data_IF_726758622081
#
_entry.id   IF_726758622081
#
_cell.length_a   1.000
_cell.length_b   1.000
_cell.length_c   1.000
_cell.angle_alpha   90.00
_cell.angle_beta   90.00
_cell.angle_gamma   90.00
#
_symmetry.space_group_name_H-M   'P 1'
#
loop_
_entity.id
_entity.type
_entity.pdbx_description
1 polymer ?
#
# COMPACT_ATOMS: atom_id res chain seq x y z
N UNK A 1 22.43 15.62 48.88
CA UNK A 1 21.70 16.77 48.13
C UNK A 1 22.71 16.82 47.25
N UNK A 2 22.83 15.90 46.31
CA UNK A 2 23.53 16.30 45.30
C UNK A 2 23.23 15.30 43.86
N UNK A 3 21.98 16.20 43.31
CA UNK A 3 21.17 16.13 41.99
C UNK A 3 21.93 16.24 40.75
N UNK A 4 22.52 15.15 40.27
CA UNK A 4 23.80 15.09 39.11
C UNK A 4 22.55 15.10 37.92
N UNK A 5 22.43 16.43 37.58
CA UNK A 5 21.43 17.01 36.78
C UNK A 5 22.12 16.87 35.10
N UNK A 6 21.61 15.46 34.77
CA UNK A 6 21.47 14.66 33.78
C UNK A 6 22.24 16.15 32.57
N UNK A 7 23.06 16.06 31.65
CA UNK A 7 23.22 17.29 30.41
C UNK A 7 21.73 17.26 29.81
N UNK A 8 21.10 18.09 30.05
CA UNK A 8 20.23 18.58 29.52
C UNK A 8 20.43 18.89 27.66
N UNK A 9 20.66 17.64 26.88
CA UNK A 9 21.37 17.93 25.43
C UNK A 9 19.95 18.94 24.73
N UNK A 10 20.26 20.26 24.67
CA UNK A 10 19.67 21.20 24.19
C UNK A 10 18.76 20.55 22.64
N UNK A 11 17.98 19.96 23.03
CA UNK A 11 17.43 19.79 21.23
C UNK A 11 17.05 21.04 20.98
N UNK A 12 17.81 21.66 19.80
CA UNK A 12 17.60 22.62 19.87
C UNK A 12 16.21 21.71 18.61
N UNK A 13 15.01 23.11 18.39
CA UNK A 13 13.91 22.75 17.83
C UNK A 13 14.56 22.65 16.38
N UNK A 14 14.74 21.05 15.75
CA UNK A 14 15.33 21.12 14.93
C UNK A 14 14.02 20.17 13.88
N UNK A 15 13.56 21.11 13.27
CA UNK A 15 12.62 20.12 11.97
C UNK A 15 13.24 18.92 11.57
N UNK A 16 12.42 17.85 11.95
CA UNK A 16 12.38 16.62 11.30
C UNK A 16 12.26 17.12 9.80
N UNK A 17 13.19 16.52 9.31
CA UNK A 17 13.24 16.86 7.92
C UNK A 17 12.40 15.70 7.51
N UNK A 18 10.95 16.46 6.76
CA UNK A 18 9.89 15.67 6.17
C UNK A 18 10.10 15.31 4.74
N UNK A 19 10.27 13.95 4.59
CA UNK A 19 10.87 13.00 3.26
C UNK A 19 9.55 12.61 2.78
N UNK A 20 9.54 12.90 1.23
CA UNK A 20 8.11 11.87 0.91
C UNK A 20 8.37 10.91 0.15
N UNK A 21 7.69 10.19 0.20
CA UNK A 21 8.19 8.80 -0.11
C UNK A 21 7.03 8.08 -1.23
N UNK A 22 6.61 9.07 -1.62
CA UNK A 22 5.85 8.68 -2.48
C UNK A 22 6.52 8.71 -4.21
N UNK A 23 6.45 6.97 -4.38
CA UNK A 23 6.92 6.97 -5.85
C UNK A 23 5.92 7.20 -7.33
N UNK A 24 6.34 8.79 -7.50
CA UNK A 24 5.25 9.03 -8.81
C UNK A 24 5.58 8.75 -10.34
N UNK A 25 6.53 8.11 -10.29
CA UNK A 25 6.74 7.39 -11.91
C UNK A 25 5.77 5.96 -11.37
N UNK A 26 6.07 5.13 -10.22
CA UNK A 26 5.15 3.89 -10.20
C UNK A 26 3.83 4.08 -10.12
N UNK A 27 3.56 5.02 -9.27
CA UNK A 27 1.91 5.89 -9.17
C UNK A 27 1.59 6.25 -10.91
N UNK A 28 2.06 6.77 -11.90
CA UNK A 28 1.61 6.30 -13.32
C UNK A 28 1.69 5.34 -13.97
N UNK A 29 2.70 4.56 -13.75
CA UNK A 29 2.90 3.27 -14.34
C UNK A 29 1.76 2.49 -14.10
N UNK A 30 0.95 2.45 -12.83
CA UNK A 30 0.51 1.22 -12.34
C UNK A 30 -1.39 2.43 -12.93
N UNK A 31 -1.48 3.31 -13.25
CA UNK A 31 -2.48 3.67 -13.76
C UNK A 31 -2.80 3.61 -15.26
N UNK A 32 -1.49 3.20 -15.76
CA UNK A 32 -1.50 3.21 -17.19
C UNK A 32 -1.93 1.71 -17.40
N UNK A 33 -1.92 1.00 -16.72
CA UNK A 33 -2.19 -0.04 -16.99
C UNK A 33 -3.95 -1.03 -17.26
N UNK A 34 -3.65 -2.15 -18.00
CA UNK A 34 -5.37 -2.19 -18.26
C UNK A 34 -5.34 -4.03 -18.10
N UNK A 35 -6.15 -4.50 -17.56
CA UNK A 35 -6.57 -5.60 -17.33
C UNK A 35 -7.72 -6.54 -16.86
N UNK A 36 -7.95 -7.55 -16.73
CA UNK A 36 -9.45 -7.95 -15.49
C UNK A 36 -9.01 -8.19 -14.65
N UNK A 37 -9.35 -7.12 -13.54
CA UNK A 37 -9.21 -6.75 -12.20
C UNK A 37 -8.14 -5.54 -11.94
N UNK A 38 -7.61 -5.13 -12.78
CA UNK A 38 -6.77 -4.05 -12.55
C UNK A 38 -7.48 -2.74 -12.26
N UNK A 39 -7.16 -1.83 -11.30
CA UNK A 39 -7.43 -0.31 -10.38
C UNK A 39 -8.55 -1.45 -9.29
N UNK A 40 -8.83 -2.72 -9.38
CA UNK A 40 -9.77 -3.09 -8.56
C UNK A 40 -10.97 -3.26 -8.84
N UNK A 41 -10.80 -3.37 -10.39
CA UNK A 41 -12.06 -3.71 -11.16
C UNK A 41 -12.63 -5.19 -10.93
N UNK A 42 -14.18 -5.11 -10.67
CA UNK A 42 -14.94 -6.28 -10.39
C UNK A 42 -14.75 -7.22 -12.47
N UNK A 43 -14.01 -8.76 -11.51
CA UNK A 43 -14.11 -9.60 -13.11
C UNK A 43 -15.45 -10.59 -12.95
N UNK A 44 -15.92 -10.14 -14.30
CA UNK A 44 -17.20 -11.11 -14.52
C UNK A 44 -16.91 -12.37 -15.13
N UNK A 45 -17.65 -13.29 -14.47
CA UNK A 45 -17.72 -14.83 -15.51
C UNK A 45 -18.33 -14.92 -16.16
N UNK A 46 -18.17 -15.60 -17.05
CA UNK A 46 -19.04 -16.37 -18.16
C UNK A 46 -20.00 -17.19 -17.54
N UNK A 47 -21.00 -17.52 -18.17
CA UNK A 47 -21.89 -19.03 -17.17
C UNK A 47 -21.11 -20.44 -17.18
N UNK A 48 -20.37 -20.39 -18.13
CA UNK A 48 -19.74 -21.43 -18.47
C UNK A 48 -18.30 -22.00 -17.32
N UNK A 49 -18.06 -20.93 -16.98
CA UNK A 49 -16.93 -20.82 -15.91
C UNK A 49 -16.98 -21.14 -14.73
N UNK A 50 -18.67 -20.49 -14.07
CA UNK A 50 -19.47 -20.78 -12.95
C UNK A 50 -19.16 -22.34 -12.62
N UNK A 51 -19.48 -23.45 -12.96
CA UNK A 51 -18.75 -24.57 -12.83
C UNK A 51 -17.43 -24.42 -12.12
N UNK A 52 -16.48 -23.96 -12.69
CA UNK A 52 -15.08 -24.20 -11.95
C UNK A 52 -14.71 -23.24 -11.24
N UNK A 53 -15.66 -21.96 -10.82
CA UNK A 53 -15.69 -21.48 -9.69
C UNK A 53 -16.10 -22.22 -8.63
N UNK A 54 -17.25 -22.86 -8.82
CA UNK A 54 -17.91 -23.88 -8.02
C UNK A 54 -16.91 -24.79 -7.14
N UNK A 55 -16.20 -25.79 -7.60
CA UNK A 55 -15.17 -26.39 -7.81
C UNK A 55 -13.92 -26.00 -6.84
N UNK A 56 -13.40 -25.08 -7.32
CA UNK A 56 -12.35 -24.48 -6.67
C UNK A 56 -12.55 -23.81 -5.59
N UNK A 57 -13.95 -23.19 -5.28
CA UNK A 57 -14.19 -22.44 -4.42
C UNK A 57 -14.67 -23.40 -2.96
N UNK A 58 -14.90 -24.76 -3.28
CA UNK A 58 -15.02 -25.30 -2.25
C UNK A 58 -13.76 -26.28 -1.57
N UNK A 59 -12.41 -25.87 -2.56
CA UNK A 59 -11.03 -26.34 -2.02
C UNK A 59 -10.20 -25.47 -1.31
N UNK A 60 -10.75 -24.11 -1.67
CA UNK A 60 -9.70 -22.71 -1.05
C UNK A 60 -10.07 -22.30 -0.20
N UNK A 61 -11.61 -21.95 -0.23
CA UNK A 61 -12.53 -21.09 0.23
C UNK A 61 -12.96 -19.56 -0.02
N UNK A 62 -12.25 -19.84 -1.49
CA UNK A 62 -12.26 -18.43 -2.11
C UNK A 62 -12.53 -18.40 -3.40
N UNK A 63 -12.70 -17.80 -4.58
CA UNK A 63 -12.93 -18.04 -6.02
C UNK A 63 -11.69 -17.93 -6.72
N UNK A 64 -11.09 -19.46 -6.41
CA UNK A 64 -9.71 -19.38 -7.05
C UNK A 64 -9.27 -18.82 -8.89
N UNK A 65 -10.42 -19.07 -9.17
CA UNK A 65 -11.01 -19.08 -10.73
C UNK A 65 -10.53 -17.73 -11.32
N UNK A 66 -11.26 -16.97 -10.42
CA UNK A 66 -10.99 -15.35 -10.81
C UNK A 66 -9.58 -14.91 -10.84
N UNK A 67 -9.00 -15.56 -9.08
CA UNK A 67 -8.12 -14.93 -8.98
C UNK A 67 -6.91 -15.23 -9.87
N UNK A 68 -6.72 -16.48 -10.55
CA UNK A 68 -6.08 -16.82 -11.74
C UNK A 68 -5.93 -16.30 -12.67
N UNK A 69 -6.93 -15.47 -13.09
CA UNK A 69 -6.98 -14.59 -14.26
C UNK A 69 -6.96 -12.81 -13.88
N UNK A 70 -6.88 -12.48 -12.42
CA UNK A 70 -5.79 -11.29 -12.42
C UNK A 70 -4.43 -11.33 -12.23
N UNK A 71 -3.60 -10.62 -13.07
CA UNK A 71 -2.66 -10.13 -12.72
C UNK A 71 -2.18 -10.43 -11.23
N UNK A 72 -0.94 -10.99 -10.96
CA UNK A 72 -0.58 -11.20 -9.71
C UNK A 72 0.01 -9.60 -9.30
N UNK A 73 0.66 -8.93 -10.21
CA UNK A 73 1.28 -7.34 -10.15
C UNK A 73 0.18 -6.53 -10.37
N UNK A 74 -1.49 -6.27 -10.38
CA UNK A 74 -2.29 -5.68 -10.62
C UNK A 74 -2.22 -4.28 -9.92
N UNK A 75 -2.87 -3.06 -10.30
CA UNK A 75 -2.71 -2.08 -9.68
C UNK A 75 -4.01 -2.27 -9.28
N UNK A 76 -4.12 -0.83 -8.12
CA UNK A 76 -5.18 -0.92 -6.94
C UNK A 76 -5.74 0.29 -7.09
N UNK A 77 -6.89 1.02 -7.56
CA UNK A 77 -7.57 2.47 -7.51
C UNK A 77 -6.94 2.97 -5.71
N UNK A 78 -6.66 4.15 -5.90
CA UNK A 78 -6.30 4.92 -4.39
C UNK A 78 -7.57 5.26 -3.64
N UNK A 79 -7.86 4.64 -2.73
CA UNK A 79 -8.89 5.29 -2.20
C UNK A 79 -8.72 5.70 -0.29
N UNK A 80 -7.27 6.33 -0.40
CA UNK A 80 -6.65 6.58 0.71
C UNK A 80 -7.56 8.29 0.38
N UNK A 81 -7.67 9.41 1.87
CA UNK A 81 -8.16 10.30 2.09
C UNK A 81 -7.18 11.68 0.96
N UNK A 82 -7.97 12.11 0.37
CA UNK A 82 -7.97 12.99 0.00
C UNK A 82 -6.59 13.73 0.38
N UNK A 83 -6.48 14.51 1.85
CA UNK A 83 -5.32 15.06 2.40
C UNK A 83 -4.10 14.75 2.52
N UNK A 84 -4.36 13.00 2.21
CA UNK A 84 -3.03 12.47 2.55
C UNK A 84 -2.22 11.42 1.15
N UNK A 85 -2.94 11.90 -0.05
CA UNK A 85 -2.60 11.53 -1.13
C UNK A 85 -1.92 12.56 -1.89
N UNK A 86 -2.82 13.97 -1.32
CA UNK A 86 -2.14 15.47 -2.33
C UNK A 86 -0.69 16.01 -1.26
N UNK A 87 -1.36 15.97 0.06
CA UNK A 87 -0.45 16.64 1.01
C UNK A 87 0.81 15.21 1.31
N UNK A 88 1.87 15.22 1.02
CA UNK A 88 3.21 14.49 1.50
C UNK A 88 3.16 14.01 2.85
N UNK A 89 2.91 12.70 3.77
CA UNK A 89 2.75 12.50 4.63
C UNK A 89 3.83 12.50 4.42
N UNK A 90 5.04 13.82 5.69
CA UNK A 90 6.49 13.61 5.48
C UNK A 90 6.83 12.71 6.47
N UNK A 91 7.17 11.73 6.57
CA UNK A 91 7.32 10.71 7.57
C UNK A 91 8.75 11.16 8.16
N UNK A 92 9.04 11.23 9.61
CA UNK A 92 10.28 11.80 9.94
C UNK A 92 11.55 10.00 9.84
N UNK A 93 12.47 10.16 9.55
CA UNK A 93 13.23 8.96 9.32
C UNK A 93 13.82 8.96 10.86
N UNK A 94 12.76 7.94 11.56
CA UNK A 94 13.31 7.40 13.18
C UNK A 94 14.43 6.53 12.93
N UNK A 95 15.66 7.03 12.55
CA UNK A 95 16.73 6.23 12.44
C UNK A 95 17.03 4.88 14.03
N UNK A 96 16.21 4.04 14.14
CA UNK A 96 16.26 3.22 15.28
C UNK A 96 18.16 2.77 15.05
N UNK A 97 18.68 3.13 16.01
CA UNK A 97 20.34 2.69 16.21
C UNK A 97 20.00 1.49 16.74
N UNK A 98 19.39 0.35 15.99
CA UNK A 98 19.70 -0.92 16.85
C UNK A 98 21.15 -1.30 16.18
N UNK A 99 22.21 -1.13 17.65
CA UNK A 99 23.36 -1.89 17.95
C UNK A 99 22.51 -2.71 19.41
#
# INVERSE_FOLDING_TARGET
MVFLIFPQHKRSSGELQKVDWHDHKQIAADEARVGPGEQGAAVILSPEEESKKDDLYKVNGFNAFASDMISLQRSIKDIRHPEYVCNCVLYVLFACCVL
#
